data_IF_766539996665
#
_entry.id   IF_766539996665
#
_cell.length_a   1.000
_cell.length_b   1.000
_cell.length_c   1.000
_cell.angle_alpha   90.00
_cell.angle_beta   90.00
_cell.angle_gamma   90.00
#
_symmetry.space_group_name_H-M   'P 1'
#
loop_
_entity.id
_entity.type
_entity.pdbx_description
1 polymer ?
#
# COMPACT_ATOMS: atom_id res chain seq x y z
N UNK A 1 1.68 -56.55 -25.37
CA UNK A 1 1.87 -54.78 -25.36
C UNK A 1 0.55 -54.45 -25.25
N UNK A 2 0.37 -53.92 -24.02
CA UNK A 2 0.63 -52.44 -23.25
C UNK A 2 0.92 -51.22 -24.16
N UNK A 3 0.64 -50.43 -23.92
CA UNK A 3 0.22 -49.52 -22.98
C UNK A 3 -0.97 -49.28 -22.54
N UNK A 4 -1.92 -48.95 -21.57
CA UNK A 4 -2.58 -48.49 -20.71
C UNK A 4 -1.55 -47.48 -20.37
N UNK A 5 -1.91 -46.29 -20.02
CA UNK A 5 -2.96 -45.90 -19.18
C UNK A 5 -3.36 -44.27 -19.26
N UNK A 6 -4.01 -44.01 -19.12
CA UNK A 6 -4.62 -42.59 -18.43
C UNK A 6 -3.85 -41.42 -19.02
N UNK A 7 -4.21 -40.70 -19.74
CA UNK A 7 -4.45 -39.22 -19.71
C UNK A 7 -4.99 -38.53 -18.25
N UNK A 8 -3.93 -38.66 -17.57
CA UNK A 8 -4.02 -37.93 -16.09
C UNK A 8 -3.43 -36.68 -16.26
N UNK A 9 -4.64 -35.72 -15.93
CA UNK A 9 -4.47 -34.15 -16.10
C UNK A 9 -3.55 -33.76 -15.19
N UNK A 10 -2.36 -33.18 -15.41
CA UNK A 10 -1.29 -32.51 -14.73
C UNK A 10 -2.21 -31.24 -14.08
N UNK A 11 -2.97 -31.39 -13.48
CA UNK A 11 -3.54 -30.11 -12.68
C UNK A 11 -2.64 -29.70 -11.51
N UNK A 12 -1.53 -29.32 -12.02
CA UNK A 12 -0.30 -28.62 -11.34
C UNK A 12 -0.94 -27.02 -10.91
N UNK A 13 -2.06 -27.42 -9.94
CA UNK A 13 -2.37 -25.73 -8.83
C UNK A 13 -1.00 -25.15 -8.91
N UNK A 14 -0.42 -24.00 -10.05
CA UNK A 14 0.07 -23.41 -9.40
C UNK A 14 -0.69 -22.26 -8.54
N UNK A 15 -0.10 -22.19 -7.83
CA UNK A 15 0.30 -21.09 -6.26
C UNK A 15 0.83 -19.68 -7.42
N UNK A 16 -0.19 -18.58 -8.15
CA UNK A 16 0.16 -17.90 -8.47
C UNK A 16 0.93 -17.21 -7.12
N UNK A 17 1.99 -17.12 -7.01
CA UNK A 17 3.17 -16.60 -5.95
C UNK A 17 2.89 -15.07 -6.49
N UNK A 18 2.04 -14.46 -4.93
CA UNK A 18 1.62 -12.66 -5.25
C UNK A 18 2.58 -11.81 -4.97
N UNK A 19 3.90 -11.14 -6.47
CA UNK A 19 5.04 -10.80 -6.58
C UNK A 19 4.78 -9.54 -6.13
N UNK A 20 4.93 -8.89 -5.16
CA UNK A 20 5.02 -7.84 -4.45
C UNK A 20 6.49 -6.48 -5.62
N UNK A 21 5.86 -5.57 -6.11
CA UNK A 21 6.54 -4.60 -6.44
C UNK A 21 8.08 -4.59 -6.26
N UNK A 22 8.89 -4.48 -6.81
CA UNK A 22 10.27 -4.36 -5.87
C UNK A 22 10.64 -3.12 -6.67
N UNK A 23 11.20 -2.26 -5.11
CA UNK A 23 11.61 -0.72 -5.61
C UNK A 23 12.60 -0.57 -6.62
N UNK A 24 12.10 0.48 -7.47
CA UNK A 24 12.84 0.96 -8.32
C UNK A 24 12.13 -0.21 -9.92
N UNK A 25 11.51 -0.91 -9.61
CA UNK A 25 11.01 -1.93 -10.84
C UNK A 25 10.03 -1.39 -11.84
N UNK A 26 9.31 -0.18 -11.38
CA UNK A 26 8.70 0.15 -12.25
C UNK A 26 9.23 1.07 -13.55
N UNK A 27 10.36 1.01 -13.73
CA UNK A 27 11.47 1.92 -14.20
C UNK A 27 11.61 0.92 -15.74
N UNK A 28 11.52 -0.73 -15.43
CA UNK A 28 11.90 -1.72 -16.57
C UNK A 28 10.96 -2.72 -16.97
N UNK A 29 9.92 -2.08 -16.29
CA UNK A 29 8.18 -2.78 -16.43
C UNK A 29 7.20 -2.20 -15.89
N UNK A 30 6.33 -2.40 -16.65
CA UNK A 30 4.84 -1.55 -16.30
C UNK A 30 3.82 -2.23 -15.07
N UNK A 31 3.66 -1.29 -14.10
CA UNK A 31 3.22 -1.57 -13.43
C UNK A 31 1.47 -1.76 -13.23
N UNK A 32 0.63 -2.17 -12.55
CA UNK A 32 -0.76 -1.61 -12.79
C UNK A 32 -1.14 -1.03 -11.70
N UNK A 33 -2.08 -0.13 -12.17
CA UNK A 33 -3.15 0.64 -10.94
C UNK A 33 -3.05 0.02 -9.53
N UNK A 34 -3.84 -1.30 -9.92
CA UNK A 34 -4.08 -2.19 -8.73
C UNK A 34 -2.64 -2.71 -7.52
N UNK A 35 -1.69 -2.69 -8.24
CA UNK A 35 -0.31 -2.81 -7.53
C UNK A 35 -0.09 -1.63 -6.69
N UNK A 36 -0.61 -0.42 -6.99
CA UNK A 36 -0.06 1.22 -6.09
C UNK A 36 -1.12 0.96 -4.59
N UNK A 37 -0.74 2.08 -4.21
CA UNK A 37 -1.15 2.66 -2.89
C UNK A 37 -1.72 4.20 -2.95
N UNK A 38 -2.88 4.38 -3.00
CA UNK A 38 -3.42 6.00 -3.38
C UNK A 38 -4.04 5.96 -2.17
N UNK A 39 -4.36 7.87 -1.92
CA UNK A 39 -5.11 7.78 -0.95
C UNK A 39 -6.18 7.93 -0.94
N UNK A 40 -7.02 7.08 -2.06
CA UNK A 40 -8.65 6.99 -2.30
C UNK A 40 -8.59 5.43 -1.50
N UNK A 41 -7.22 4.70 -1.64
CA UNK A 41 -7.35 3.34 -0.57
C UNK A 41 -7.77 3.25 0.84
N UNK A 42 -7.25 4.55 1.01
CA UNK A 42 -7.60 4.78 2.70
C UNK A 42 -8.63 4.07 3.33
N UNK A 43 -8.09 3.61 4.43
CA UNK A 43 -9.34 2.72 5.06
C UNK A 43 -10.31 3.96 6.18
N UNK A 44 -10.90 3.62 6.61
CA UNK A 44 -11.89 4.30 7.88
C UNK A 44 -10.72 4.45 8.97
N UNK A 45 -9.94 3.86 9.50
CA UNK A 45 -9.22 4.36 10.60
C UNK A 45 -7.70 5.06 10.17
N UNK A 46 -7.25 4.86 8.60
CA UNK A 46 -6.39 5.64 8.20
C UNK A 46 -7.30 7.17 8.00
N UNK A 47 -8.43 7.77 7.88
CA UNK A 47 -9.03 8.60 7.88
C UNK A 47 -9.45 9.09 9.18
N UNK A 48 -9.60 8.07 10.15
CA UNK A 48 -9.70 8.56 11.26
C UNK A 48 -8.47 9.42 12.50
N UNK A 49 -7.74 8.67 11.89
CA UNK A 49 -6.21 8.99 12.26
C UNK A 49 -5.40 10.70 11.49
N UNK A 50 -6.36 10.59 10.15
CA UNK A 50 -5.99 11.72 9.82
C UNK A 50 -7.05 13.31 10.24
N UNK A 51 -8.06 12.52 10.58
CA UNK A 51 -8.97 13.58 11.10
C UNK A 51 -8.48 14.12 12.63
N UNK A 52 -7.87 13.01 13.43
CA UNK A 52 -7.44 13.23 14.39
C UNK A 52 -6.09 14.64 14.84
N UNK A 53 -5.44 14.42 13.59
CA UNK A 53 -4.16 14.56 13.40
C UNK A 53 -4.41 16.43 12.70
N UNK A 54 -5.38 16.60 11.93
CA UNK A 54 -5.54 17.85 11.40
C UNK A 54 -6.29 18.44 12.98
N UNK A 55 -7.58 17.82 13.72
CA UNK A 55 -7.82 18.40 14.79
C UNK A 55 -6.81 19.05 15.84
N UNK A 56 -5.52 18.85 16.20
CA UNK A 56 -4.32 19.00 16.58
C UNK A 56 -3.62 19.96 16.26
N UNK A 57 -3.54 19.59 14.84
CA UNK A 57 -2.87 20.72 14.34
C UNK A 57 -3.96 22.36 14.19
N UNK A 58 -5.15 22.33 14.07
CA UNK A 58 -6.11 23.32 14.55
C UNK A 58 -5.91 23.65 16.05
N UNK A 59 -6.34 22.67 16.57
CA UNK A 59 -6.20 23.04 18.21
C UNK A 59 -4.38 23.71 18.87
N UNK A 60 -3.95 22.85 18.95
CA UNK A 60 -2.71 22.73 19.65
C UNK A 60 -1.27 23.53 18.66
N UNK A 61 -1.41 23.59 17.32
CA UNK A 61 -0.54 24.02 16.56
C UNK A 61 -0.51 25.45 16.19
N UNK A 62 -1.38 25.83 15.41
CA UNK A 62 -1.90 26.76 14.91
C UNK A 62 -2.13 27.75 16.01
N UNK A 63 -2.84 27.96 17.13
CA UNK A 63 -2.41 28.91 17.94
C UNK A 63 -1.23 29.21 18.40
N UNK A 64 -0.31 28.39 18.91
CA UNK A 64 0.45 28.99 19.64
C UNK A 64 1.81 28.51 18.69
N UNK A 65 1.58 28.71 17.55
CA UNK A 65 3.03 28.15 16.01
C UNK A 65 4.23 29.77 16.43
N UNK A 66 3.55 30.75 16.54
CA UNK A 66 4.28 31.99 16.65
C UNK A 66 5.12 32.14 17.86
N UNK A 67 4.52 31.01 19.22
CA UNK A 67 5.28 31.08 20.31
C UNK A 67 6.51 30.08 19.95
N UNK A 68 6.33 28.91 19.49
CA UNK A 68 7.37 27.90 18.65
C UNK A 68 8.38 28.14 17.94
N UNK A 69 8.05 29.32 17.26
CA UNK A 69 9.59 29.80 16.20
C UNK A 69 10.03 30.98 16.97
N UNK A 70 9.51 31.39 17.96
CA UNK A 70 10.00 32.24 18.87
C UNK A 70 11.42 31.62 20.06
N UNK A 71 10.69 30.27 20.51
CA UNK A 71 11.85 29.59 20.77
C UNK A 71 12.65 28.58 20.39
N UNK A 72 13.46 29.21 19.15
CA UNK A 72 14.45 28.97 18.00
C UNK A 72 15.32 30.01 18.32
N UNK A 73 15.55 31.03 18.98
CA UNK A 73 16.81 31.51 19.53
C UNK A 73 17.61 31.52 20.86
#
# INVERSE_FOLDING_TARGET
>A
MNNQSLNTHKNVHYIRKNRSLKGREFIIKSMNTSEGFFPEDFTEEHNMIIETVRDFISIEIVPNIAKMEKLQE
#
